data_IF_511772573664
#
_entry.id   IF_511772573664
#
_cell.length_a   1.000
_cell.length_b   1.000
_cell.length_c   1.000
_cell.angle_alpha   90.00
_cell.angle_beta   90.00
_cell.angle_gamma   90.00
#
_symmetry.space_group_name_H-M   'P 1'
#
loop_
_entity.id
_entity.type
_entity.pdbx_description
1 polymer ?
#
# COMPACT_ATOMS: atom_id res chain seq x y z
N UNK A 1 40.83 33.82 40.87
CA UNK A 1 39.95 33.21 40.64
C UNK A 1 39.40 32.89 39.43
N UNK A 2 40.41 33.17 38.50
CA UNK A 2 39.99 32.28 36.68
C UNK A 2 41.20 31.47 36.55
N UNK A 3 41.86 30.38 36.99
CA UNK A 3 42.26 29.14 36.97
C UNK A 3 41.58 28.31 36.77
N UNK A 4 41.64 27.26 35.66
CA UNK A 4 40.86 26.34 35.41
C UNK A 4 41.02 25.48 36.43
N UNK A 5 40.82 25.33 37.66
CA UNK A 5 40.62 23.87 38.17
C UNK A 5 39.83 23.12 37.73
N UNK A 6 40.77 21.80 36.69
CA UNK A 6 40.30 20.68 36.70
C UNK A 6 41.38 19.56 36.11
N UNK A 7 41.35 18.03 35.95
CA UNK A 7 41.73 17.34 35.69
C UNK A 7 42.11 17.56 34.16
N UNK A 8 43.41 16.99 34.02
CA UNK A 8 44.01 17.13 32.69
C UNK A 8 43.09 16.19 32.10
N UNK A 9 42.10 16.02 30.73
CA UNK A 9 41.88 15.12 30.23
C UNK A 9 42.83 14.79 28.85
N UNK A 10 43.69 13.50 28.82
CA UNK A 10 44.44 13.70 27.65
C UNK A 10 43.75 13.07 26.80
N UNK A 11 44.54 12.82 25.57
CA UNK A 11 43.71 12.64 23.89
C UNK A 11 43.27 11.06 23.76
N UNK A 12 42.06 11.35 23.24
CA UNK A 12 41.72 10.14 23.11
C UNK A 12 42.81 9.43 22.13
N UNK A 13 42.68 7.65 22.67
CA UNK A 13 43.64 6.42 21.87
C UNK A 13 43.09 6.64 20.43
N UNK A 14 41.32 6.75 20.39
CA UNK A 14 40.60 6.01 19.21
C UNK A 14 39.56 6.54 19.30
N UNK A 15 38.94 7.42 18.35
CA UNK A 15 37.86 7.96 17.99
C UNK A 15 37.09 7.61 16.75
N UNK A 16 35.52 6.91 16.62
CA UNK A 16 34.83 7.17 15.86
C UNK A 16 33.59 7.57 15.86
N UNK A 17 32.72 8.30 14.76
CA UNK A 17 32.05 8.83 14.23
C UNK A 17 31.25 7.99 13.57
N UNK A 18 29.85 7.95 13.70
CA UNK A 18 28.88 6.99 12.96
C UNK A 18 28.09 8.64 11.82
N UNK A 19 27.78 7.64 10.95
CA UNK A 19 27.48 8.48 9.69
C UNK A 19 26.06 7.79 9.29
N UNK A 20 24.79 7.53 10.46
CA UNK A 20 23.89 6.95 9.45
C UNK A 20 23.21 7.47 8.46
N UNK A 21 23.28 8.88 8.10
CA UNK A 21 22.20 8.99 7.06
C UNK A 21 22.72 9.12 5.70
N UNK A 22 24.29 8.99 5.69
CA UNK A 22 24.64 8.94 4.71
C UNK A 22 25.34 7.37 4.53
N UNK A 23 25.25 6.27 5.35
CA UNK A 23 25.29 4.94 5.24
C UNK A 23 23.95 4.35 4.06
N UNK A 24 24.40 3.99 3.10
CA UNK A 24 23.47 3.39 2.13
C UNK A 24 22.67 2.28 2.57
N UNK A 25 23.14 1.65 3.21
CA UNK A 25 22.36 0.22 3.77
C UNK A 25 21.02 0.83 5.16
N UNK A 26 21.60 1.87 5.89
CA UNK A 26 20.39 2.41 7.06
C UNK A 26 19.85 4.08 6.27
N UNK A 27 20.49 4.27 5.56
CA UNK A 27 19.77 5.90 5.13
C UNK A 27 19.32 6.53 6.11
N UNK A 28 19.53 6.61 7.84
CA UNK A 28 18.93 7.10 8.67
C UNK A 28 19.04 6.04 9.93
N UNK A 29 18.60 6.84 11.13
CA UNK A 29 18.57 5.73 12.09
C UNK A 29 17.68 4.82 12.74
N UNK A 30 16.51 5.58 12.64
CA UNK A 30 14.84 4.69 12.90
C UNK A 30 14.02 5.73 12.39
N UNK A 31 12.96 5.24 12.73
CA UNK A 31 11.63 5.31 11.78
C UNK A 31 11.05 6.69 12.67
N UNK A 32 10.27 7.73 12.39
CA UNK A 32 9.65 8.51 13.17
C UNK A 32 8.20 8.61 12.58
N UNK A 33 7.38 9.30 13.35
CA UNK A 33 5.97 10.01 12.68
C UNK A 33 6.48 11.27 12.59
N UNK A 34 6.20 10.99 11.16
CA UNK A 34 6.53 12.62 10.89
C UNK A 34 4.78 13.87 11.01
N UNK A 35 5.19 15.28 10.59
CA UNK A 35 4.34 15.73 10.68
C UNK A 35 3.23 15.83 9.58
N UNK A 36 2.04 15.56 9.86
CA UNK A 36 0.53 15.01 8.84
C UNK A 36 0.81 13.10 8.94
N UNK A 37 1.96 12.52 9.24
CA UNK A 37 1.76 11.10 9.20
C UNK A 37 0.97 10.43 10.96
N UNK A 38 0.44 9.42 10.21
CA UNK A 38 0.11 8.68 12.20
C UNK A 38 0.16 7.14 12.12
N UNK A 39 0.29 6.97 13.67
CA UNK A 39 0.60 5.67 13.72
C UNK A 39 0.19 4.21 12.48
N UNK A 40 -1.32 4.31 12.11
CA UNK A 40 -1.65 3.77 10.91
C UNK A 40 -0.55 3.58 9.36
N UNK A 41 -0.09 4.69 9.60
CA UNK A 41 1.18 4.17 8.35
C UNK A 41 2.37 3.47 8.84
N UNK A 42 2.64 2.78 9.95
CA UNK A 42 3.01 1.25 10.58
C UNK A 42 2.25 0.15 10.00
N UNK A 43 1.45 -0.16 10.40
CA UNK A 43 -0.34 -0.63 10.31
C UNK A 43 0.19 -1.24 8.41
N UNK A 44 0.03 -0.15 8.18
CA UNK A 44 0.47 -0.08 6.34
C UNK A 44 1.56 -0.66 5.93
N UNK A 45 2.90 0.00 6.35
CA UNK A 45 3.61 -0.68 6.42
C UNK A 45 4.12 -2.02 6.06
N UNK A 46 3.32 -2.56 7.33
CA UNK A 46 3.64 -3.97 7.68
C UNK A 46 2.61 -4.62 6.47
N UNK A 47 1.69 -4.65 6.18
CA UNK A 47 0.72 -5.54 4.81
C UNK A 47 1.64 -6.24 4.39
N UNK A 48 1.43 -7.20 4.03
CA UNK A 48 1.56 -8.22 3.28
C UNK A 48 1.09 -7.91 1.29
N UNK A 49 1.85 -8.43 0.58
CA UNK A 49 1.31 -8.13 -0.35
C UNK A 49 1.32 -9.53 -1.24
N UNK A 50 0.96 -9.43 -2.66
CA UNK A 50 0.52 -10.83 -3.32
C UNK A 50 -0.21 -11.41 -3.23
N UNK A 51 -0.57 -11.73 -2.03
CA UNK A 51 -1.51 -12.82 -1.17
C UNK A 51 -0.95 -13.84 -0.84
N UNK A 52 0.27 -12.78 0.19
CA UNK A 52 1.15 -13.80 1.51
C UNK A 52 2.63 -14.38 0.25
N UNK A 53 3.12 -12.87 -0.63
CA UNK A 53 4.12 -13.32 -1.07
C UNK A 53 5.48 -12.56 -0.80
N UNK A 54 5.08 -10.93 -0.20
CA UNK A 54 5.78 -10.20 0.31
C UNK A 54 5.33 -10.25 1.46
N UNK A 55 6.16 -10.25 2.30
CA UNK A 55 5.87 -9.43 3.92
C UNK A 55 7.07 -8.93 4.15
N UNK A 56 7.03 -7.91 5.38
CA UNK A 56 7.82 -6.84 5.55
C UNK A 56 7.42 -6.84 7.04
N UNK A 57 9.25 -6.62 7.44
CA UNK A 57 9.43 -6.63 9.22
C UNK A 57 10.09 -5.72 9.34
N UNK A 58 10.61 -5.75 10.65
CA UNK A 58 11.41 -4.35 11.10
C UNK A 58 11.00 -3.63 11.82
N UNK A 59 11.49 -2.32 12.57
CA UNK A 59 11.23 -1.64 13.63
C UNK A 59 9.75 -0.17 12.60
N UNK A 60 10.01 -0.26 11.66
CA UNK A 60 9.40 0.58 10.92
C UNK A 60 7.97 0.19 10.28
N UNK A 61 7.87 -1.24 11.01
CA UNK A 61 6.31 -1.72 10.89
C UNK A 61 5.84 -2.15 11.94
N UNK A 62 5.86 -1.83 13.18
CA UNK A 62 5.64 -1.85 14.38
C UNK A 62 5.45 -0.86 15.17
N UNK A 63 4.17 -0.76 14.89
CA UNK A 63 2.89 0.54 15.59
C UNK A 63 3.22 0.31 17.23
N UNK A 64 3.31 -0.12 18.07
CA UNK A 64 3.16 -0.60 19.44
C UNK A 64 4.48 -0.07 19.98
N UNK A 65 5.88 -0.54 19.12
CA UNK A 65 6.98 -0.33 19.32
C UNK A 65 7.82 0.11 18.40
N UNK A 66 7.94 0.99 17.90
CA UNK A 66 8.86 2.55 16.94
C UNK A 66 9.92 2.63 17.65
N UNK A 67 10.83 2.49 16.82
CA UNK A 67 12.30 3.06 15.96
C UNK A 67 13.33 2.08 17.64
N UNK A 68 12.44 0.81 18.01
CA UNK A 68 13.58 0.04 19.15
C UNK A 68 13.20 -1.43 18.40
N UNK A 69 14.75 -2.04 18.86
CA UNK A 69 15.15 -3.30 18.77
C UNK A 69 14.15 -4.67 19.07
N UNK A 70 13.47 -4.35 19.94
CA UNK A 70 12.62 -5.10 20.33
C UNK A 70 11.18 -5.24 19.28
N UNK A 71 10.39 -3.69 18.75
CA UNK A 71 9.92 -4.16 18.08
C UNK A 71 10.37 -4.60 16.36
N UNK A 72 11.52 -4.44 16.12
CA UNK A 72 12.11 -5.15 14.96
C UNK A 72 11.90 -6.67 15.06
N UNK A 73 12.54 -7.23 16.40
CA UNK A 73 12.37 -8.64 16.58
C UNK A 73 10.86 -9.42 17.22
N UNK A 74 9.98 -8.43 17.54
CA UNK A 74 8.75 -8.92 17.22
C UNK A 74 7.68 -8.88 16.17
N UNK A 75 7.68 -8.22 15.10
CA UNK A 75 7.97 -8.00 13.74
C UNK A 75 8.47 -9.24 12.55
N UNK A 76 9.63 -9.16 13.13
CA UNK A 76 9.91 -10.79 12.11
C UNK A 76 8.89 -11.94 13.09
N UNK A 77 9.06 -11.98 14.29
CA UNK A 77 8.17 -12.94 14.85
C UNK A 77 6.85 -13.55 14.18
N UNK A 78 6.21 -11.88 13.90
CA UNK A 78 4.58 -12.02 13.38
C UNK A 78 4.81 -12.47 11.71
N UNK A 79 5.97 -12.19 11.00
CA UNK A 79 5.88 -12.16 9.58
C UNK A 79 6.53 -13.68 9.72
N UNK A 80 7.00 -14.17 10.18
CA UNK A 80 7.38 -15.84 10.37
C UNK A 80 6.05 -16.54 10.48
N UNK A 81 5.58 -16.09 11.62
CA UNK A 81 3.57 -17.16 11.51
C UNK A 81 2.71 -16.84 10.89
N UNK A 82 3.04 -15.73 9.55
CA UNK A 82 2.39 -15.22 8.72
C UNK A 82 2.88 -16.11 7.33
N UNK A 83 4.35 -16.10 7.46
CA UNK A 83 4.87 -17.08 5.89
C UNK A 83 4.45 -17.92 6.25
N UNK A 84 4.17 -18.84 7.65
CA UNK A 84 3.58 -20.29 8.06
C UNK A 84 2.39 -20.42 7.10
N UNK A 85 1.57 -19.80 7.83
CA UNK A 85 0.44 -19.91 7.16
C UNK A 85 -0.19 -20.00 5.99
N UNK A 86 0.63 -18.70 5.36
CA UNK A 86 0.25 -18.47 3.69
C UNK A 86 0.87 -19.81 3.24
N UNK A 87 1.92 -20.75 3.44
CA UNK A 87 2.96 -21.68 2.86
C UNK A 87 1.95 -22.79 3.02
N UNK A 88 1.11 -23.08 4.19
CA UNK A 88 0.49 -24.39 4.34
C UNK A 88 -1.02 -24.23 3.88
N UNK A 89 -1.76 -22.87 3.59
CA UNK A 89 -3.10 -22.66 3.07
C UNK A 89 -2.90 -22.53 1.59
N UNK A 90 -1.32 -22.72 1.09
CA UNK A 90 -0.99 -22.56 -0.51
C UNK A 90 -0.73 -24.03 -0.68
N UNK A 91 -0.56 -24.80 0.28
CA UNK A 91 -0.53 -26.63 0.25
C UNK A 91 -2.06 -27.02 0.81
N UNK A 92 -2.59 -26.83 1.12
CA UNK A 92 -4.55 -27.35 1.28
C UNK A 92 -4.88 -27.07 0.41
N UNK A 93 -4.63 -25.89 -0.45
CA UNK A 93 -5.77 -25.81 -1.73
C UNK A 93 -7.20 -25.54 -0.99
N UNK A 94 -7.81 -25.56 0.05
CA UNK A 94 -8.97 -25.28 0.59
C UNK A 94 -8.99 -23.80 0.67
N UNK A 95 -9.96 -23.23 -0.19
CA UNK A 95 -10.80 -21.50 0.03
C UNK A 95 -11.43 -21.53 1.17
N UNK A 96 -9.87 -20.72 2.16
CA UNK A 96 -10.30 -20.42 3.69
C UNK A 96 -11.26 -19.12 3.53
N UNK A 97 -12.39 -19.37 4.18
CA UNK A 97 -13.07 -18.51 4.67
C UNK A 97 -12.44 -17.80 5.36
N UNK A 98 -11.91 -16.53 4.76
CA UNK A 98 -11.60 -14.68 5.43
C UNK A 98 -11.78 -14.18 5.58
N UNK A 99 -11.46 -13.75 6.64
CA UNK A 99 -12.04 -12.71 7.77
C UNK A 99 -12.80 -11.53 7.29
N UNK A 100 -14.08 -11.12 8.08
CA UNK A 100 -14.92 -9.80 7.14
C UNK A 100 -13.72 -8.15 6.30
N UNK A 101 -12.71 -8.22 7.62
CA UNK A 101 -11.33 -6.99 7.20
C UNK A 101 -10.98 -7.52 5.58
N UNK A 102 -10.38 -8.84 5.24
CA UNK A 102 -10.23 -9.21 4.25
C UNK A 102 -11.27 -9.26 2.81
N UNK A 103 -11.98 -9.14 3.33
CA UNK A 103 -13.35 -8.99 1.85
C UNK A 103 -13.02 -7.90 1.67
N UNK A 104 -13.19 -6.69 2.50
CA UNK A 104 -13.18 -5.50 1.82
C UNK A 104 -11.82 -5.07 1.11
N UNK A 105 -11.08 -5.82 1.57
CA UNK A 105 -9.64 -5.55 1.20
C UNK A 105 -9.47 -6.34 -0.32
N UNK A 106 -10.05 -7.65 -0.43
CA UNK A 106 -10.03 -8.44 -1.76
C UNK A 106 -11.14 -7.66 -2.58
N UNK A 107 -12.27 -6.97 -2.35
CA UNK A 107 -12.93 -5.97 -2.97
C UNK A 107 -12.69 -4.99 -3.65
N UNK A 108 -11.96 -4.12 -2.92
CA UNK A 108 -11.02 -2.85 -3.73
C UNK A 108 -10.01 -3.70 -4.45
N UNK A 109 -9.42 -4.52 -4.22
CA UNK A 109 -7.98 -5.53 -4.98
C UNK A 109 -9.00 -5.54 -6.40
N UNK A 110 -9.87 -6.40 -6.22
CA UNK A 110 -10.82 -6.93 -7.75
C UNK A 110 -11.00 -5.69 -8.72
N UNK A 111 -11.85 -4.59 -7.74
CA UNK A 111 -12.12 -3.22 -8.62
C UNK A 111 -10.84 -2.90 -9.35
N UNK A 112 -9.90 -2.51 -8.24
CA UNK A 112 -8.60 -2.07 -9.26
C UNK A 112 -7.91 -2.91 -10.15
N UNK A 113 -7.99 -4.27 -9.99
CA UNK A 113 -7.82 -5.74 -11.49
C UNK A 113 -8.89 -5.16 -12.43
N UNK A 114 -9.79 -4.95 -11.98
CA UNK A 114 -10.58 -4.96 -13.28
C UNK A 114 -10.62 -3.19 -14.20
N UNK A 115 -10.07 -2.18 -12.96
CA UNK A 115 -9.99 -0.97 -13.74
C UNK A 115 -8.36 -0.80 -14.38
N UNK A 116 -7.52 -2.13 -14.17
CA UNK A 116 -6.49 -2.14 -15.26
C UNK A 116 -6.55 -2.95 -16.08
N UNK A 117 -7.58 -3.48 -16.18
CA UNK A 117 -7.66 -4.65 -17.69
C UNK A 117 -7.18 -3.57 -18.91
N UNK A 118 -7.61 -2.36 -18.72
CA UNK A 118 -7.73 -1.59 -19.64
C UNK A 118 -6.97 -0.19 -19.03
N UNK A 119 -5.67 -0.13 -18.89
CA UNK A 119 -5.02 0.80 -18.38
C UNK A 119 -4.87 1.88 -19.72
N UNK A 120 -4.59 3.67 -19.08
CA UNK A 120 -4.88 4.23 -20.20
C UNK A 120 -3.47 4.31 -20.97
N UNK A 121 -2.18 4.05 -20.40
CA UNK A 121 -1.02 4.22 -20.60
C UNK A 121 -0.32 3.26 -19.90
N UNK A 122 0.54 2.33 -20.71
CA UNK A 122 1.12 0.85 -20.05
C UNK A 122 2.43 0.93 -20.37
N UNK A 123 3.51 0.74 -20.24
CA UNK A 123 4.96 1.05 -20.30
C UNK A 123 5.49 -0.79 -20.02
N UNK A 124 5.30 -1.76 -20.48
CA UNK A 124 6.02 -2.68 -19.64
C UNK A 124 5.17 -2.98 -18.50
N UNK A 125 6.37 -3.24 -17.61
CA UNK A 125 5.45 -3.59 -15.65
C UNK A 125 4.66 -2.17 -15.55
N UNK A 126 4.96 -0.63 -15.78
CA UNK A 126 4.41 0.04 -14.78
C UNK A 126 2.72 0.48 -15.87
N UNK A 127 1.77 0.78 -15.33
CA UNK A 127 0.71 1.15 -15.80
C UNK A 127 0.06 2.47 -15.21
N UNK A 128 -0.67 3.41 -16.02
CA UNK A 128 -1.14 4.59 -15.51
C UNK A 128 -2.41 4.71 -15.67
N UNK A 129 -3.19 5.42 -14.59
CA UNK A 129 -4.87 5.31 -14.78
C UNK A 129 -5.08 6.58 -14.70
N UNK A 130 -5.91 7.45 -15.08
CA UNK A 130 -6.13 8.88 -15.75
C UNK A 130 -7.48 9.28 -14.64
N UNK A 131 -8.00 10.23 -14.10
CA UNK A 131 -9.52 10.85 -14.09
C UNK A 131 -9.66 11.75 -15.14
N UNK A 132 -10.62 11.69 -16.01
CA UNK A 132 -10.90 12.29 -17.45
C UNK A 132 -11.48 13.73 -16.64
N UNK A 133 -12.02 13.85 -15.30
CA UNK A 133 -12.71 15.49 -14.75
C UNK A 133 -11.61 15.98 -14.51
N UNK A 134 -11.92 17.63 -14.53
CA UNK A 134 -10.54 18.44 -13.80
C UNK A 134 -10.57 18.64 -12.57
N UNK A 135 -11.45 17.63 -12.15
CA UNK A 135 -11.66 18.02 -10.69
C UNK A 135 -10.73 16.96 -10.03
N UNK A 136 -9.97 15.60 -10.55
CA UNK A 136 -9.04 14.68 -10.18
C UNK A 136 -8.09 15.49 -10.05
N UNK A 137 -7.07 16.46 -10.18
CA UNK A 137 -5.71 16.13 -10.39
C UNK A 137 -4.68 15.54 -10.08
N UNK A 138 -4.99 14.04 -10.39
CA UNK A 138 -4.59 12.82 -9.09
C UNK A 138 -4.85 11.83 -10.32
N UNK A 139 -3.67 10.79 -10.78
CA UNK A 139 -3.63 9.53 -11.71
C UNK A 139 -3.20 8.52 -10.58
N UNK A 140 -3.87 6.85 -11.02
CA UNK A 140 -3.54 5.79 -9.82
C UNK A 140 -2.14 5.36 -10.96
N UNK A 141 -1.19 4.94 -10.39
CA UNK A 141 0.03 4.14 -10.87
C UNK A 141 0.16 2.43 -10.21
N UNK A 142 0.14 2.02 -11.58
CA UNK A 142 0.47 0.55 -10.76
C UNK A 142 2.08 -0.08 -11.16
N UNK A 143 2.33 -0.86 -10.76
CA UNK A 143 3.84 -1.42 -10.60
C UNK A 143 3.50 -2.73 -10.99
N UNK A 144 4.12 -3.80 -11.73
CA UNK A 144 3.56 -5.26 -11.92
C UNK A 144 4.92 -5.86 -11.23
N UNK A 145 5.32 -6.30 -10.37
CA UNK A 145 6.43 -7.59 -10.16
C UNK A 145 6.09 -8.89 -9.94
N UNK A 146 7.36 -9.77 -11.00
CA UNK A 146 6.83 -11.17 -10.74
C UNK A 146 6.70 -11.69 -12.43
N UNK A 147 7.28 -11.06 -13.53
CA UNK A 147 6.93 -11.26 -14.35
C UNK A 147 8.70 -11.32 -14.95
N UNK A 148 9.16 -12.78 -15.35
CA UNK A 148 10.20 -12.74 -15.25
C UNK A 148 10.05 -12.78 -17.38
N UNK A 149 10.51 -11.73 -17.74
CA UNK A 149 10.71 -11.44 -18.84
C UNK A 149 11.71 -12.15 -19.94
N UNK A 150 11.92 -13.10 -20.17
CA UNK A 150 12.97 -13.87 -20.77
C UNK A 150 12.64 -13.06 -22.05
N UNK A 151 13.77 -12.45 -22.74
CA UNK A 151 13.85 -12.23 -23.59
C UNK A 151 15.50 -11.82 -23.83
N UNK A 152 15.99 -12.76 -24.64
CA UNK A 152 16.83 -12.75 -25.57
C UNK A 152 18.59 -12.74 -25.09
N UNK A 153 19.60 -13.55 -25.12
CA UNK A 153 20.77 -13.84 -24.90
C UNK A 153 21.06 -14.58 -23.51
N UNK A 154 21.72 -15.97 -24.66
CA UNK A 154 22.46 -16.82 -24.11
C UNK A 154 22.15 -17.77 -23.46
N UNK A 155 21.67 -19.24 -23.67
CA UNK A 155 20.85 -19.99 -23.27
C UNK A 155 22.11 -21.21 -23.13
N UNK A 156 22.47 -21.45 -21.52
CA UNK A 156 23.14 -22.76 -21.00
C UNK A 156 22.09 -23.67 -20.78
N UNK A 157 22.45 -25.33 -21.82
CA UNK A 157 21.53 -26.38 -21.99
C UNK A 157 20.90 -26.66 -20.05
N UNK A 158 21.44 -26.82 -18.79
CA UNK A 158 20.98 -27.01 -17.63
C UNK A 158 20.20 -26.30 -17.06
N UNK A 159 20.27 -24.95 -17.39
CA UNK A 159 19.00 -24.28 -17.48
C UNK A 159 17.31 -24.68 -17.12
N UNK A 160 17.28 -25.17 -17.92
CA UNK A 160 15.79 -25.51 -18.64
C UNK A 160 15.30 -26.62 -17.90
N UNK A 161 16.41 -27.54 -16.74
CA UNK A 161 15.82 -28.53 -16.23
C UNK A 161 14.97 -28.25 -14.60
N UNK A 162 16.13 -26.66 -14.71
CA UNK A 162 15.87 -25.81 -13.47
C UNK A 162 15.07 -25.29 -13.28
N UNK A 163 14.15 -24.44 -14.16
CA UNK A 163 13.51 -23.86 -15.11
C UNK A 163 12.17 -24.62 -15.11
N UNK A 164 11.92 -25.24 -15.77
CA UNK A 164 10.87 -26.05 -15.72
C UNK A 164 10.52 -26.79 -14.01
N UNK A 165 11.50 -26.92 -13.15
CA UNK A 165 11.14 -27.42 -11.76
C UNK A 165 10.66 -26.22 -11.32
N UNK A 166 11.25 -25.08 -11.23
CA UNK A 166 11.01 -23.47 -10.78
C UNK A 166 9.59 -22.93 -11.29
N UNK A 167 9.30 -23.39 -12.35
CA UNK A 167 7.44 -22.91 -13.27
C UNK A 167 6.96 -24.06 -12.96
N UNK A 168 6.96 -25.49 -11.95
CA UNK A 168 6.02 -26.22 -11.44
C UNK A 168 5.98 -25.94 -10.02
N UNK A 169 6.82 -25.47 -9.26
CA UNK A 169 6.87 -25.10 -7.75
C UNK A 169 6.34 -23.67 -7.47
N UNK A 170 6.57 -22.72 -8.38
CA UNK A 170 6.50 -21.66 -8.63
C UNK A 170 5.56 -21.16 -9.77
N UNK A 171 4.25 -21.50 -9.51
CA UNK A 171 2.98 -20.23 -10.00
C UNK A 171 3.35 -19.10 -9.80
N UNK A 172 4.03 -18.46 -10.50
CA UNK A 172 4.89 -17.19 -10.04
C UNK A 172 3.61 -16.13 -10.31
N UNK A 173 2.59 -16.11 -9.43
CA UNK A 173 1.49 -15.05 -9.95
C UNK A 173 1.91 -13.81 -9.64
N UNK A 174 1.95 -12.73 -10.67
CA UNK A 174 2.27 -11.76 -10.77
C UNK A 174 1.72 -10.78 -9.58
N UNK A 175 1.88 -10.05 -8.65
CA UNK A 175 1.73 -8.83 -7.68
C UNK A 175 2.12 -7.57 -7.58
N UNK A 176 1.22 -6.84 -7.97
CA UNK A 176 0.80 -5.70 -7.95
C UNK A 176 0.90 -4.46 -6.93
N UNK A 177 1.79 -3.75 -7.03
CA UNK A 177 2.08 -2.20 -6.42
C UNK A 177 1.50 -0.49 -6.98
N UNK A 178 0.60 0.15 -6.03
CA UNK A 178 -0.21 0.88 -6.28
C UNK A 178 0.41 2.50 -6.11
N UNK A 179 0.12 3.42 -5.98
CA UNK A 179 0.41 4.69 -5.73
C UNK A 179 -0.46 5.62 -6.87
N UNK A 180 -0.96 6.46 -5.75
CA UNK A 180 -1.83 7.92 -5.83
C UNK A 180 -0.76 8.92 -6.58
N UNK A 181 -0.87 9.35 -7.63
CA UNK A 181 0.29 10.74 -8.26
C UNK A 181 -0.57 11.90 -8.91
N UNK A 182 0.43 13.01 -8.47
CA UNK A 182 -0.27 14.09 -9.26
C UNK A 182 -0.24 13.60 -10.76
N UNK A 183 -1.58 14.77 -11.36
CA UNK A 183 -1.84 14.18 -12.87
C UNK A 183 -0.17 15.07 -13.29
N UNK A 184 0.45 16.28 -12.60
CA UNK A 184 1.74 16.77 -13.58
C UNK A 184 2.58 15.75 -13.35
N UNK A 185 2.80 15.07 -12.42
CA UNK A 185 4.32 14.39 -12.25
C UNK A 185 3.50 12.73 -13.48
N UNK A 186 2.17 12.63 -13.12
CA UNK A 186 2.24 11.32 -14.41
C UNK A 186 2.13 11.72 -15.41
N UNK A 187 1.97 13.16 -16.01
CA UNK A 187 2.53 13.56 -17.45
C UNK A 187 3.72 13.60 -17.47
N UNK A 188 5.03 14.12 -16.52
CA UNK A 188 6.46 14.12 -16.59
C UNK A 188 6.91 12.72 -16.42
N UNK A 189 6.34 11.66 -16.23
CA UNK A 189 6.93 10.17 -16.63
C UNK A 189 6.33 9.55 -17.99
N UNK A 190 5.35 10.12 -18.49
CA UNK A 190 4.89 9.89 -19.58
C UNK A 190 6.16 10.61 -20.83
N UNK A 191 6.57 12.05 -20.71
CA UNK A 191 7.40 12.80 -21.69
C UNK A 191 8.41 11.63 -21.91
N UNK A 192 9.03 11.10 -20.32
CA UNK A 192 10.60 10.41 -20.56
C UNK A 192 10.99 9.22 -21.42
N UNK A 193 11.36 9.29 -22.44
CA UNK A 193 12.22 9.04 -23.78
C UNK A 193 12.76 7.75 -22.36
N UNK A 194 12.42 6.65 -22.98
CA UNK A 194 13.47 5.74 -22.65
C UNK A 194 12.40 4.47 -21.47
N UNK A 195 11.82 4.31 -22.33
CA UNK A 195 11.40 3.05 -22.32
C UNK A 195 10.96 2.61 -20.83
N UNK A 196 10.58 1.11 -19.95
CA UNK A 196 10.19 0.82 -18.53
C UNK A 196 11.34 1.23 -17.40
N UNK A 197 12.36 1.04 -18.22
CA UNK A 197 13.65 1.53 -16.91
C UNK A 197 13.89 2.56 -16.54
N UNK A 198 13.86 3.78 -17.92
CA UNK A 198 13.95 5.00 -17.50
C UNK A 198 12.46 5.36 -16.38
N UNK A 199 11.38 5.14 -16.28
CA UNK A 199 9.70 5.12 -15.68
C UNK A 199 10.46 4.54 -14.01
N UNK A 200 10.86 3.36 -13.76
CA UNK A 200 11.61 2.88 -12.51
C UNK A 200 12.45 3.66 -12.34
N UNK A 201 13.50 3.86 -13.01
CA UNK A 201 14.42 4.89 -12.08
C UNK A 201 13.78 6.08 -11.56
N UNK A 202 13.02 6.62 -12.53
CA UNK A 202 12.44 7.92 -12.24
C UNK A 202 11.58 7.67 -10.69
N UNK A 203 11.28 6.37 -10.80
CA UNK A 203 10.39 6.36 -9.64
C UNK A 203 11.10 6.22 -8.60
N UNK A 204 12.46 5.65 -8.29
CA UNK A 204 13.70 5.31 -7.42
C UNK A 204 13.82 6.36 -7.17
N UNK A 205 14.23 7.35 -8.16
CA UNK A 205 15.43 8.52 -7.74
C UNK A 205 14.40 10.06 -6.92
N UNK A 206 12.95 9.81 -7.54
CA UNK A 206 12.17 10.52 -6.73
C UNK A 206 11.66 10.24 -5.30
N UNK A 207 12.11 10.77 -4.26
CA UNK A 207 12.38 10.86 -3.07
C UNK A 207 10.58 10.72 -2.30
N UNK A 208 9.51 10.97 -2.97
CA UNK A 208 8.16 11.21 -3.38
C UNK A 208 6.98 10.28 -3.31
N UNK A 209 7.45 9.05 -4.27
CA UNK A 209 6.96 7.91 -4.37
C UNK A 209 6.96 7.27 -4.01
N UNK A 210 6.02 6.82 -2.78
CA UNK A 210 6.06 5.22 -2.52
C UNK A 210 5.48 4.39 -2.80
N UNK A 211 5.51 3.12 -3.78
CA UNK A 211 4.69 2.07 -3.78
C UNK A 211 3.75 1.38 -2.49
N UNK A 212 3.17 1.62 -2.44
CA UNK A 212 2.07 0.29 -1.60
C UNK A 212 1.42 -0.57 -1.67
N UNK A 213 0.74 -1.72 -1.26
CA UNK A 213 0.31 -2.77 -1.44
C UNK A 213 -1.30 -2.08 -2.19
N UNK A 214 -2.11 -2.88 -2.59
CA UNK A 214 -3.57 -2.71 -3.03
C UNK A 214 -4.21 -1.72 -1.28
N UNK A 215 -3.82 -2.72 -0.22
CA UNK A 215 -4.37 -2.27 0.70
C UNK A 215 -3.91 -0.90 1.08
N UNK A 216 -2.57 -0.63 1.06
CA UNK A 216 -1.86 0.54 1.60
C UNK A 216 -2.22 1.95 0.77
N UNK A 217 -3.28 1.98 -0.45
CA UNK A 217 -4.49 2.98 -0.54
C UNK A 217 -5.29 3.53 0.26
N UNK A 218 -5.33 3.16 1.64
CA UNK A 218 -6.14 2.95 2.48
C UNK A 218 -6.17 4.87 2.88
N UNK A 219 -6.98 5.50 2.47
CA UNK A 219 -7.01 6.98 2.31
C UNK A 219 -8.69 7.26 1.82
N UNK A 220 -9.36 8.15 2.31
CA UNK A 220 -10.69 8.92 1.64
C UNK A 220 -10.25 9.30 0.09
N UNK A 221 -8.97 10.25 0.24
CA UNK A 221 -8.54 10.65 -0.97
C UNK A 221 -8.60 9.76 -2.01
N UNK A 222 -8.42 8.36 -1.33
CA UNK A 222 -7.61 7.63 -2.46
C UNK A 222 -9.21 6.41 -2.90
N UNK A 223 -10.31 6.15 -2.26
CA UNK A 223 -11.23 5.71 -2.46
C UNK A 223 -12.17 6.78 -3.04
N UNK A 224 -12.04 8.11 -3.24
CA UNK A 224 -12.60 8.99 -4.03
C UNK A 224 -12.25 9.16 -5.63
N UNK A 225 -11.08 8.74 -5.43
CA UNK A 225 -10.48 8.79 -6.71
C UNK A 225 -10.42 7.80 -7.50
N UNK A 226 -10.59 6.45 -6.85
CA UNK A 226 -11.04 5.39 -7.69
C UNK A 226 -12.48 5.15 -8.04
N UNK A 227 -13.48 5.80 -6.57
CA UNK A 227 -14.72 5.56 -7.66
C UNK A 227 -15.17 6.89 -8.54
N UNK A 228 -14.41 7.71 -8.38
CA UNK A 228 -14.43 8.65 -9.74
C UNK A 228 -14.07 7.90 -11.01
N UNK A 229 -13.11 7.54 -11.04
CA UNK A 229 -11.88 7.08 -11.99
C UNK A 229 -13.57 5.81 -12.39
N UNK A 230 -13.62 4.50 -11.39
CA UNK A 230 -14.64 3.80 -11.82
C UNK A 230 -16.09 4.43 -12.48
N UNK A 231 -16.69 5.36 -11.71
CA UNK A 231 -17.78 5.96 -12.51
C UNK A 231 -17.81 6.70 -13.64
N UNK A 232 -16.63 7.39 -14.04
CA UNK A 232 -16.67 7.32 -15.30
C UNK A 232 -16.03 6.33 -16.91
N UNK A 233 -15.75 5.19 -16.19
CA UNK A 233 -15.67 4.30 -17.12
C UNK A 233 -17.15 3.56 -17.61
N UNK A 234 -17.78 2.96 -16.58
CA UNK A 234 -19.42 2.98 -16.21
C UNK A 234 -20.12 3.53 -17.05
N UNK A 235 -19.79 4.72 -16.80
CA UNK A 235 -21.10 5.90 -17.45
C UNK A 235 -20.64 6.07 -18.97
N UNK A 236 -19.62 5.82 -19.58
CA UNK A 236 -19.23 5.71 -20.91
C UNK A 236 -20.26 4.44 -21.71
N UNK A 237 -20.34 3.93 -21.27
CA UNK A 237 -21.27 2.49 -21.58
C UNK A 237 -22.92 2.77 -21.92
N UNK A 238 -23.51 4.08 -21.62
CA UNK A 238 -25.05 4.51 -21.60
C UNK A 238 -24.88 5.84 -22.38
N UNK A 239 -25.00 5.09 -23.85
CA UNK A 239 -25.22 6.27 -24.65
C UNK A 239 -25.40 5.88 -25.88
N UNK A 240 -25.90 4.73 -26.06
CA UNK A 240 -26.88 4.55 -27.32
C UNK A 240 -28.64 4.75 -26.49
N UNK A 241 -28.82 5.55 -27.38
CA UNK A 241 -30.32 5.91 -28.05
C UNK A 241 -31.61 5.04 -27.09
N UNK A 242 -32.18 5.11 -26.45
CA UNK A 242 -33.91 5.48 -26.62
C UNK A 242 -34.21 6.41 -25.92
N UNK A 243 -35.57 6.60 -26.97
CA UNK A 243 -36.52 8.01 -26.27
C UNK A 243 -37.36 7.92 -24.80
N UNK A 244 -37.53 9.45 -24.69
CA UNK A 244 -37.85 9.79 -23.57
C UNK A 244 -39.24 9.11 -22.67
N UNK A 245 -39.33 9.36 -21.32
CA UNK A 245 -40.47 9.59 -20.60
C UNK A 245 -40.23 10.36 -19.16
N UNK A 246 -40.77 11.35 -19.51
CA UNK A 246 -41.37 12.16 -18.02
C UNK A 246 -41.38 11.39 -16.83
N UNK A 247 -40.65 11.74 -15.80
CA UNK A 247 -41.15 11.25 -14.37
C UNK A 247 -41.67 12.44 -13.50
N UNK A 248 -42.65 11.88 -13.01
CA UNK A 248 -43.19 13.36 -11.68
C UNK A 248 -42.51 13.39 -10.68
N UNK A 249 -42.32 15.04 -10.25
CA UNK A 249 -41.43 15.61 -9.18
C UNK A 249 -42.10 14.82 -7.46
N UNK A 250 -41.47 14.13 -6.84
CA UNK A 250 -41.52 13.98 -5.31
C UNK A 250 -42.53 14.53 -4.80
N UNK A 251 -43.43 14.85 -4.15
CA UNK A 251 -44.32 15.17 -2.85
C UNK A 251 -43.27 14.94 -1.92
N UNK A 252 -43.45 16.14 -0.96
CA UNK A 252 -43.26 16.51 0.50
C UNK A 252 -43.71 15.87 1.43
N UNK A 253 -43.57 14.98 2.18
CA UNK A 253 -44.36 14.47 3.59
C UNK A 253 -44.10 15.05 4.60
N UNK A 254 -44.63 15.68 5.33
CA UNK A 254 -44.71 16.59 6.98
C UNK A 254 -44.43 15.40 7.70
N UNK A 255 -43.00 15.98 8.69
CA UNK A 255 -43.26 15.18 9.71
C UNK A 255 -43.91 15.28 10.66
N UNK A 256 -44.44 13.98 11.56
CA UNK A 256 -44.95 13.19 12.89
C UNK A 256 -44.09 13.19 13.89
N UNK A 257 -44.06 14.25 15.23
CA UNK A 257 -43.49 14.06 15.92
C UNK A 257 -44.02 13.07 17.30
N UNK A 258 -43.52 11.75 17.00
CA UNK A 258 -43.65 10.82 18.44
C UNK A 258 -42.78 11.08 19.70
N UNK A 259 -43.69 11.50 20.85
CA UNK A 259 -42.32 11.39 21.92
C UNK A 259 -42.51 9.91 22.67
N UNK A 260 -41.52 9.65 22.88
CA UNK A 260 -41.13 8.64 23.26
C UNK A 260 -40.43 8.49 24.29
N UNK A 261 -41.30 8.49 25.57
CA UNK A 261 -40.91 8.26 27.32
C UNK A 261 -39.91 7.47 27.62
N UNK A 262 -38.82 7.57 27.89
CA UNK A 262 -37.88 6.90 28.56
C UNK A 262 -38.08 6.88 30.48
N UNK A 263 -38.45 5.88 30.48
CA UNK A 263 -38.44 5.50 32.08
C UNK A 263 -36.86 5.22 32.60
N UNK A 264 -36.90 6.15 33.60
CA UNK A 264 -35.54 6.22 34.46
C UNK A 264 -35.47 5.25 35.57
N UNK A 265 -34.24 4.55 35.69
CA UNK A 265 -34.79 3.64 36.60
C UNK A 265 -33.07 3.59 37.46
N UNK A 266 -33.89 3.80 38.71
CA UNK A 266 -32.62 3.94 39.62
C UNK A 266 -32.37 2.79 40.35
N UNK A 267 -31.08 2.64 40.40
CA UNK A 267 -30.31 1.46 40.98
C UNK A 267 -29.42 2.07 41.96
N UNK A 268 -29.54 1.98 43.19
CA UNK A 268 -28.75 2.18 44.75
C UNK A 268 -27.17 1.88 44.39
N UNK A 269 -27.01 3.20 45.23
CA UNK A 269 -25.46 2.61 45.91
C UNK A 269 -25.61 1.30 47.12
N UNK A 270 -25.09 0.51 47.30
CA UNK A 270 -24.56 -0.14 48.89
C UNK A 270 -22.75 0.19 48.92
N UNK A 271 -22.40 0.53 49.93
CA UNK A 271 -21.01 0.58 50.26
C UNK A 271 -21.09 -0.48 51.05
N UNK A 272 -20.16 -0.87 51.76
CA UNK A 272 -20.07 -1.92 52.78
C UNK A 272 -18.70 -2.92 52.12
N UNK A 273 -17.23 -2.78 52.89
CA UNK A 273 -17.09 -2.29 53.68
C UNK A 273 -14.80 -2.26 53.81
#
# INVERSE_FOLDING_TARGET
IYEPQGIKVPDPLQTHCTRWGSDPLSRGSYSNVAVGASGDDYDILAENVGNGRLFFAGEATSKRYPASMHGALLSGFREAAYMSRYASDRASGLTVKKKPSEKKENARVSVLSDLFKQPDEEQGRVALLYGRKRADSRAILRVTFGKNRNKTGQQYPDDLLLEQLQSNLNQQKEFYMYRIISKKLALELTELRGGEDAWVKFLIEKPRVKLLGGNGLLGRSADSVIASIKAERLGSCTSSSYGGRSQPKPKRRKAIIGQLKYKRVRASRKLLG
#
